data_IF_405177485120
#
_entry.id   IF_405177485120
#
_cell.length_a   1.000
_cell.length_b   1.000
_cell.length_c   1.000
_cell.angle_alpha   90.00
_cell.angle_beta   90.00
_cell.angle_gamma   90.00
#
_symmetry.space_group_name_H-M   'P 1'
#
loop_
_entity.id
_entity.type
_entity.pdbx_description
1 polymer ?
#
# COMPACT_ATOMS: atom_id res chain seq x y z
N UNK A 1 9.23 0.54 15.03
CA UNK A 1 10.85 0.37 14.69
C UNK A 1 11.93 0.15 16.34
N UNK A 2 12.18 -1.00 15.92
CA UNK A 2 13.08 -1.22 17.05
C UNK A 2 14.51 -1.20 16.99
N UNK A 3 14.98 -0.48 18.16
CA UNK A 3 16.62 -0.18 17.84
C UNK A 3 16.97 -0.47 19.31
N UNK A 4 18.38 -1.03 19.12
CA UNK A 4 19.28 -1.77 19.87
C UNK A 4 20.75 -0.87 20.13
N UNK A 5 21.12 -0.12 21.21
CA UNK A 5 22.24 0.14 21.73
C UNK A 5 23.32 -0.73 21.50
N UNK A 6 25.00 -0.28 20.89
CA UNK A 6 26.00 -1.09 20.80
C UNK A 6 26.18 -1.78 22.18
N UNK A 7 26.37 -1.72 23.56
CA UNK A 7 26.42 -2.16 24.44
C UNK A 7 25.46 -3.17 24.94
N UNK A 8 24.30 -3.41 24.03
CA UNK A 8 23.66 -4.29 24.30
C UNK A 8 22.54 -3.81 25.48
N UNK A 9 23.14 -2.91 26.09
CA UNK A 9 22.22 -2.12 27.49
C UNK A 9 20.30 -2.12 27.75
N UNK A 10 20.37 -0.95 26.59
CA UNK A 10 19.08 -0.68 26.20
C UNK A 10 18.38 -0.89 24.86
N UNK A 11 17.70 -1.79 24.35
CA UNK A 11 16.36 -1.87 23.46
C UNK A 11 15.39 -0.93 23.37
N UNK A 12 15.27 -0.69 22.42
CA UNK A 12 13.90 0.16 22.28
C UNK A 12 12.82 -0.09 20.91
N UNK A 13 11.60 -0.16 21.86
CA UNK A 13 10.57 -0.17 20.33
C UNK A 13 9.27 0.99 20.29
N UNK A 14 9.41 1.48 19.49
CA UNK A 14 8.55 2.51 19.31
C UNK A 14 7.59 2.16 17.93
N UNK A 15 6.12 2.56 17.99
CA UNK A 15 5.51 2.80 17.39
C UNK A 15 5.24 3.71 15.75
N UNK A 16 5.87 3.75 14.83
CA UNK A 16 5.58 4.65 13.62
C UNK A 16 4.56 4.32 12.58
N UNK A 17 3.94 5.37 12.57
CA UNK A 17 3.05 5.31 10.67
C UNK A 17 3.70 4.97 10.05
N UNK A 18 3.09 4.03 9.10
CA UNK A 18 3.38 3.80 7.79
C UNK A 18 3.04 3.54 6.81
N UNK A 19 2.84 3.54 5.50
CA UNK A 19 2.02 3.11 4.50
C UNK A 19 2.72 1.89 3.85
N UNK A 20 1.77 1.28 2.75
CA UNK A 20 2.28 0.81 1.98
C UNK A 20 2.63 1.05 0.56
N UNK A 21 3.08 2.78 0.34
CA UNK A 21 4.10 3.40 -0.43
C UNK A 21 5.50 3.86 0.05
N UNK A 22 5.48 3.42 1.24
CA UNK A 22 6.99 3.91 1.40
C UNK A 22 7.92 2.26 0.96
N UNK A 23 8.94 2.17 1.34
CA UNK A 23 9.88 1.52 0.47
C UNK A 23 10.14 0.33 1.69
N UNK A 24 10.00 0.89 3.18
CA UNK A 24 10.55 0.17 4.15
C UNK A 24 9.16 -0.58 4.10
N UNK A 25 8.15 -0.40 4.44
CA UNK A 25 6.90 -1.29 4.28
C UNK A 25 6.86 -2.63 3.92
N UNK A 26 7.35 -2.86 2.66
CA UNK A 26 7.73 -4.08 2.09
C UNK A 26 9.19 -5.03 2.40
N UNK A 27 9.98 -3.97 2.82
CA UNK A 27 11.44 -4.73 3.15
C UNK A 27 11.19 -5.81 3.96
N UNK A 28 12.12 -6.88 3.32
CA UNK A 28 12.01 -7.88 4.22
C UNK A 28 13.35 -8.90 4.36
N UNK A 29 13.70 -9.80 4.46
CA UNK A 29 14.94 -10.77 4.20
C UNK A 29 15.08 -10.82 2.59
N UNK A 30 16.06 -10.54 2.40
CA UNK A 30 16.26 -10.83 0.40
C UNK A 30 15.57 -9.40 -0.05
N UNK A 31 15.12 -8.34 0.70
CA UNK A 31 15.39 -7.13 0.10
C UNK A 31 13.66 -6.49 0.00
N UNK A 32 13.52 -5.29 -1.30
CA UNK A 32 11.76 -5.17 -0.90
C UNK A 32 11.70 -5.50 -1.66
N UNK A 33 9.99 -6.55 -1.98
CA UNK A 33 9.67 -6.87 -2.87
C UNK A 33 8.43 -6.20 -3.62
N UNK A 34 8.43 -4.94 -3.08
CA UNK A 34 8.01 -3.94 -3.83
C UNK A 34 8.58 -2.89 -4.48
N UNK A 35 10.51 -2.79 -5.21
CA UNK A 35 11.15 -1.86 -5.21
C UNK A 35 10.87 -0.96 -5.84
N UNK A 36 9.76 -0.71 -6.70
CA UNK A 36 9.37 0.33 -7.98
C UNK A 36 7.97 0.94 -7.17
N UNK A 37 7.79 2.43 -7.90
CA UNK A 37 6.47 3.06 -7.30
C UNK A 37 5.37 2.64 -8.48
N UNK A 38 5.79 1.97 -9.47
CA UNK A 38 4.43 1.52 -9.92
C UNK A 38 4.25 0.60 -9.23
N UNK A 39 4.85 -0.64 -8.96
CA UNK A 39 4.87 -2.19 -8.55
C UNK A 39 3.82 -1.77 -6.72
N UNK A 40 3.89 -0.57 -5.96
CA UNK A 40 3.54 0.14 -5.12
C UNK A 40 1.82 0.41 -5.10
N UNK A 41 1.72 1.41 -6.31
CA UNK A 41 0.76 2.15 -6.54
C UNK A 41 -0.33 0.74 -7.35
N UNK A 42 0.74 -0.44 -8.31
CA UNK A 42 -0.44 -1.74 -8.67
C UNK A 42 -0.68 -2.43 -7.24
N UNK A 43 -0.16 -2.42 -6.14
CA UNK A 43 -0.63 -3.50 -4.49
C UNK A 43 -1.89 -2.38 -3.83
N UNK A 44 -1.35 -1.10 -4.02
CA UNK A 44 -2.05 -0.44 -3.99
C UNK A 44 -3.94 -0.45 -3.79
N UNK A 45 -3.85 -0.53 -5.78
CA UNK A 45 -5.21 -0.63 -6.80
C UNK A 45 -5.70 -1.88 -6.06
N UNK A 46 -5.14 -2.64 -6.33
CA UNK A 46 -5.50 -4.29 -5.84
C UNK A 46 -5.99 -4.66 -4.66
N UNK A 47 -5.26 -4.24 -3.82
CA UNK A 47 -5.49 -4.73 -2.43
C UNK A 47 -6.88 -3.63 -1.74
N UNK A 48 -7.25 -2.53 -2.13
CA UNK A 48 -8.22 -1.60 -1.81
C UNK A 48 -9.58 -2.15 -2.68
N UNK A 49 -9.57 -2.87 -3.91
CA UNK A 49 -10.67 -2.84 -5.46
C UNK A 49 -10.68 -4.07 -5.80
N UNK A 50 -9.10 -5.07 -5.55
CA UNK A 50 -10.10 -6.49 -6.41
C UNK A 50 -9.63 -7.23 -5.09
N UNK A 51 -8.45 -7.68 -4.54
CA UNK A 51 -8.09 -8.84 -3.97
C UNK A 51 -9.68 -8.43 -2.65
N UNK A 52 -9.02 -7.34 -2.23
CA UNK A 52 -9.80 -7.38 -0.56
C UNK A 52 -11.46 -7.43 -0.84
N UNK A 53 -11.95 -7.30 -1.81
CA UNK A 53 -13.31 -7.73 -2.12
C UNK A 53 -13.58 -9.67 -2.35
N UNK A 54 -12.27 -9.64 -2.56
CA UNK A 54 -12.42 -11.72 -2.87
C UNK A 54 -12.18 -12.22 -1.26
N UNK A 55 -11.46 -11.38 -0.44
CA UNK A 55 -11.36 -11.81 0.96
C UNK A 55 -12.58 -11.44 1.68
N UNK A 56 -13.10 -10.20 1.13
CA UNK A 56 -14.03 -9.50 2.27
C UNK A 56 -15.22 -9.46 1.87
N UNK A 57 -15.84 -9.66 0.57
CA UNK A 57 -17.23 -9.49 -0.20
C UNK A 57 -17.44 -7.75 -0.06
N UNK A 58 -16.29 -7.02 -0.32
CA UNK A 58 -16.50 -5.47 0.36
C UNK A 58 -15.38 -4.95 -0.08
N UNK A 59 -15.19 -3.24 -0.88
CA UNK A 59 -14.24 -2.33 -1.29
C UNK A 59 -13.24 -2.13 0.02
N UNK A 60 -11.77 -2.39 -0.24
CA UNK A 60 -11.35 -1.86 1.02
C UNK A 60 -10.91 -0.38 1.01
N UNK A 61 -11.53 0.28 -0.25
CA UNK A 61 -11.83 1.51 -0.40
C UNK A 61 -13.12 2.46 0.50
N UNK A 62 -12.88 3.44 1.39
CA UNK A 62 -13.16 4.09 2.24
C UNK A 62 -14.06 4.97 1.30
N UNK A 63 -13.93 5.64 0.46
CA UNK A 63 -14.50 6.81 -0.17
C UNK A 63 -13.38 8.16 0.71
N UNK A 64 -12.16 7.96 1.13
CA UNK A 64 -11.87 9.05 1.93
C UNK A 64 -11.67 10.19 0.62
N UNK A 65 -10.82 9.94 -0.86
CA UNK A 65 -11.19 10.78 -1.78
C UNK A 65 -9.75 11.64 -1.69
N UNK A 66 -8.39 11.24 -1.16
CA UNK A 66 -7.07 11.33 -0.98
C UNK A 66 -6.79 11.17 -2.35
N UNK A 67 -6.93 9.94 -3.30
CA UNK A 67 -5.93 9.24 -4.32
C UNK A 67 -6.55 10.56 -5.30
N UNK A 68 -7.54 10.92 -5.58
CA UNK A 68 -8.32 12.14 -6.71
C UNK A 68 -7.55 13.48 -6.43
N UNK A 69 -8.05 14.08 -4.86
CA UNK A 69 -7.22 15.24 -4.48
C UNK A 69 -5.73 15.71 -4.39
N UNK A 70 -5.01 14.43 -4.28
CA UNK A 70 -3.89 14.54 -4.26
C UNK A 70 -2.96 13.73 -5.59
N UNK A 71 -3.62 13.60 -6.94
CA UNK A 71 -2.90 13.20 -7.84
C UNK A 71 -2.16 14.19 -8.89
N UNK A 72 -0.76 13.54 -8.70
CA UNK A 72 0.04 15.12 -9.13
C UNK A 72 -0.48 15.26 -10.79
N UNK A 73 -1.13 14.35 -10.93
CA UNK A 73 -1.26 13.90 -12.56
C UNK A 73 -2.50 13.99 -13.33
N UNK A 74 -3.65 14.30 -12.08
CA UNK A 74 -5.18 14.60 -12.36
C UNK A 74 -5.83 13.28 -12.63
N UNK A 75 -5.57 12.38 -12.38
CA UNK A 75 -6.02 10.81 -12.53
C UNK A 75 -7.50 10.84 -11.89
N UNK A 76 -8.33 10.72 -12.20
CA UNK A 76 -9.46 10.58 -11.25
C UNK A 76 -10.14 8.84 -11.21
N UNK A 77 -9.71 8.52 -9.98
CA UNK A 77 -9.67 7.00 -9.78
C UNK A 77 -10.94 6.84 -9.77
N UNK A 78 -12.35 7.30 -9.98
CA UNK A 78 -13.42 6.68 -10.10
C UNK A 78 -13.81 6.10 -11.40
N UNK A 79 -12.99 6.66 -12.41
CA UNK A 79 -13.08 6.20 -13.88
C UNK A 79 -12.68 5.17 -14.19
N UNK A 80 -11.22 4.54 -13.37
CA UNK A 80 -10.59 3.65 -13.85
C UNK A 80 -10.84 2.82 -13.17
N UNK A 81 -11.94 2.60 -12.17
CA UNK A 81 -11.89 1.02 -11.26
C UNK A 81 -12.72 0.35 -12.01
N UNK A 82 -13.75 0.94 -13.09
CA UNK A 82 -14.24 -0.83 -13.79
C UNK A 82 -13.32 -1.13 -14.76
N UNK A 83 -12.66 -0.36 -15.35
CA UNK A 83 -11.45 -0.99 -16.14
C UNK A 83 -10.27 -1.89 -15.48
N UNK A 84 -10.22 -1.28 -14.42
CA UNK A 84 -8.92 -1.82 -13.56
C UNK A 84 -10.01 -3.44 -13.22
N UNK A 85 -10.82 -3.43 -12.57
CA UNK A 85 -11.73 -4.89 -12.31
C UNK A 85 -11.91 -5.65 -13.18
N UNK A 86 -12.02 -5.14 -14.55
CA UNK A 86 -12.51 -6.61 -15.20
C UNK A 86 -11.10 -7.17 -15.49
N UNK A 87 -10.07 -6.39 -15.30
CA UNK A 87 -8.51 -7.60 -15.43
C UNK A 87 -8.55 -7.64 -14.35
N UNK A 88 -8.94 -7.99 -13.46
CA UNK A 88 -8.61 -8.53 -12.07
C UNK A 88 -10.05 -10.14 -12.07
N UNK A 89 -10.78 -10.13 -12.91
CA UNK A 89 -11.74 -10.64 -12.71
C UNK A 89 -11.61 -12.29 -13.56
N UNK A 90 -10.18 -12.16 -14.15
CA UNK A 90 -9.94 -13.05 -15.19
C UNK A 90 -8.67 -14.48 -14.63
#
# INVERSE_FOLDING_TARGET
MDSSDLLSTTTKRERVWDSCFNPQYSYQAGGNTRPTIHSRYRQWLSHKLGTWVEQWGSLGCVGCGRCIVWCPVGIDLTEEIPAFRKGASA
#
